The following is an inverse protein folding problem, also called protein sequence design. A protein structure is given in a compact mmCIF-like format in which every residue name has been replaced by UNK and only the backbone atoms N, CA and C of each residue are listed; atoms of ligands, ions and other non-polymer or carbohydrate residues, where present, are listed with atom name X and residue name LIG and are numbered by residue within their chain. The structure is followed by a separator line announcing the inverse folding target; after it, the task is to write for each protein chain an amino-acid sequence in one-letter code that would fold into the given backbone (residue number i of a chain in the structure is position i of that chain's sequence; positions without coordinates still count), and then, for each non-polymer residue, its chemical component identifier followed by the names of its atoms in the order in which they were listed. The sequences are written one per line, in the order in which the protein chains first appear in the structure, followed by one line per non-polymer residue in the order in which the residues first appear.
data_IF_286196882493
#
_entry.id   IF_286196882493
#
_cell.length_a   1.000
_cell.length_b   1.000
_cell.length_c   1.000
_cell.angle_alpha   90.00
_cell.angle_beta   90.00
_cell.angle_gamma   90.00
#
_symmetry.space_group_name_H-M   'P 1'
#
loop_
_entity.id
_entity.type
_entity.pdbx_description
1 polymer ?
#
# COMPACT_ATOMS: atom_id res chain seq x y z
N UNK A 1 1.41 -51.64 63.08
CA UNK A 1 0.72 -50.33 64.34
C UNK A 1 1.41 -49.00 63.31
N UNK A 2 0.39 -48.10 63.00
CA UNK A 2 0.67 -47.09 62.92
C UNK A 2 0.39 -46.64 61.41
N UNK A 3 -0.92 -45.86 61.27
CA UNK A 3 -1.67 -45.46 60.09
C UNK A 3 -0.95 -43.95 59.52
N UNK A 4 -0.77 -43.90 58.69
CA UNK A 4 0.01 -42.83 57.95
C UNK A 4 -1.54 -42.45 56.77
N UNK A 5 -2.18 -41.37 57.20
CA UNK A 5 -3.28 -40.28 56.70
C UNK A 5 -2.84 -39.46 55.21
N UNK A 6 -3.42 -40.06 54.04
CA UNK A 6 -3.02 -39.12 52.79
C UNK A 6 -3.93 -37.69 52.84
N UNK A 7 -3.44 -36.61 53.27
CA UNK A 7 -4.12 -35.58 52.90
C UNK A 7 -4.47 -35.15 51.60
N UNK A 8 -5.47 -34.97 51.09
CA UNK A 8 -6.64 -34.90 49.75
C UNK A 8 -5.89 -33.25 49.31
N UNK A 9 -6.00 -33.89 47.73
CA UNK A 9 -5.64 -32.88 47.00
C UNK A 9 -6.74 -31.62 46.69
N UNK A 10 -6.60 -30.41 46.70
CA UNK A 10 -7.03 -29.22 46.58
C UNK A 10 -7.52 -28.98 45.01
N UNK A 11 -8.68 -29.15 44.74
CA UNK A 11 -9.08 -28.43 43.49
C UNK A 11 -9.07 -27.18 43.47
N UNK A 12 -8.22 -27.02 42.40
CA UNK A 12 -7.87 -25.35 42.25
C UNK A 12 -7.79 -25.38 40.65
N UNK A 13 -9.04 -25.94 39.71
CA UNK A 13 -9.91 -25.44 39.10
C UNK A 13 -11.20 -24.15 38.76
N UNK A 14 -10.57 -22.89 38.76
CA UNK A 14 -11.11 -21.98 39.16
C UNK A 14 -11.06 -21.76 37.56
N UNK A 15 -12.35 -22.02 36.75
CA UNK A 15 -12.49 -21.43 35.67
C UNK A 15 -13.13 -19.94 35.61
N UNK A 16 -12.28 -19.09 35.16
CA UNK A 16 -12.53 -17.45 34.79
C UNK A 16 -13.62 -17.44 34.21
N UNK A 17 -14.38 -16.40 34.88
CA UNK A 17 -15.79 -16.45 34.22
C UNK A 17 -15.45 -15.73 33.12
N UNK A 18 -16.94 -16.41 31.53
CA UNK A 18 -16.35 -15.84 30.72
C UNK A 18 -16.39 -14.42 30.37
N UNK A 19 -16.00 -13.60 30.00
CA UNK A 19 -15.76 -12.33 29.46
C UNK A 19 -17.23 -11.35 28.90
N UNK A 20 -17.45 -11.18 29.38
CA UNK A 20 -19.01 -10.06 29.25
C UNK A 20 -19.67 -10.09 27.96
N UNK A 21 -19.86 -10.87 26.97
CA UNK A 21 -20.24 -10.60 26.00
C UNK A 21 -20.74 -9.21 25.08
N UNK A 22 -20.83 -8.54 25.41
CA UNK A 22 -21.45 -6.90 25.33
C UNK A 22 -19.48 -5.92 25.52
N UNK A 23 -18.97 -6.59 26.47
CA UNK A 23 -17.71 -5.75 26.13
C UNK A 23 -16.74 -6.49 24.56
N UNK A 24 -17.08 -7.66 24.22
CA UNK A 24 -16.77 -7.94 23.15
C UNK A 24 -17.38 -7.37 21.51
N UNK A 25 -18.70 -7.06 21.98
CA UNK A 25 -19.46 -6.59 20.68
C UNK A 25 -19.16 -5.24 20.87
N UNK A 26 -18.57 -4.49 22.17
CA UNK A 26 -18.43 -3.29 22.29
C UNK A 26 -16.69 -2.59 21.38
N UNK A 27 -15.73 -3.54 21.97
CA UNK A 27 -14.35 -3.67 21.63
C UNK A 27 -14.70 -4.43 19.83
N UNK A 28 -15.29 -5.28 18.84
CA UNK A 28 -15.64 -5.14 17.72
C UNK A 28 -16.77 -4.04 17.41
N UNK A 29 -17.59 -3.51 17.86
CA UNK A 29 -17.93 -2.32 16.79
C UNK A 29 -17.25 -0.50 17.15
N UNK A 30 -16.21 -0.74 17.95
CA UNK A 30 -14.87 0.14 18.00
C UNK A 30 -13.92 0.22 17.46
N UNK A 31 -13.49 -1.23 17.16
CA UNK A 31 -12.64 -1.52 15.93
C UNK A 31 -13.29 -0.91 14.33
N UNK A 32 -12.96 -0.01 14.07
CA UNK A 32 -13.01 1.02 12.75
C UNK A 32 -12.23 -0.36 11.42
N UNK A 33 -13.21 -0.61 10.57
CA UNK A 33 -12.34 -1.50 9.55
C UNK A 33 -11.42 -1.02 8.88
N UNK A 34 -10.52 -2.29 8.21
CA UNK A 34 -9.33 -0.88 7.48
C UNK A 34 -9.33 -2.02 6.48
N UNK A 35 -8.47 -1.38 5.39
CA UNK A 35 -8.07 -1.91 4.23
C UNK A 35 -6.66 -1.82 3.98
N UNK A 36 -5.46 -3.10 4.02
CA UNK A 36 -4.18 -2.59 3.55
C UNK A 36 -4.09 -2.53 2.22
N UNK A 37 -3.67 -1.05 1.78
CA UNK A 37 -2.69 -1.20 0.52
C UNK A 37 -1.62 -1.03 0.14
N UNK A 38 -0.95 -2.71 -0.56
CA UNK A 38 0.49 -2.00 -0.82
C UNK A 38 0.38 -1.84 -2.10
N UNK A 39 1.00 -0.34 -2.61
CA UNK A 39 1.26 0.24 -3.38
C UNK A 39 2.60 0.92 -3.89
N UNK A 40 3.16 1.39 -5.17
CA UNK A 40 3.88 2.03 -5.82
C UNK A 40 4.22 3.29 -6.46
N UNK A 41 4.92 4.15 -6.79
CA UNK A 41 4.40 5.15 -7.43
C UNK A 41 5.16 5.02 -8.66
N UNK A 42 5.64 4.06 -8.90
CA UNK A 42 6.05 3.73 -10.50
C UNK A 42 5.03 2.61 -11.20
N UNK A 43 3.80 2.21 -10.39
CA UNK A 43 2.94 1.86 -10.81
C UNK A 43 2.14 2.31 -11.83
N UNK A 44 1.21 2.41 -12.82
CA UNK A 44 0.15 2.68 -13.57
C UNK A 44 -1.21 2.56 -13.13
N UNK A 45 -1.10 1.12 -12.70
CA UNK A 45 -2.46 0.43 -12.02
C UNK A 45 -2.25 1.00 -10.57
N UNK A 46 -1.46 1.54 -9.90
CA UNK A 46 -1.73 2.13 -8.24
C UNK A 46 -2.49 3.41 -8.88
N UNK A 47 -1.98 4.23 -10.03
CA UNK A 47 -1.92 5.47 -10.14
C UNK A 47 -3.50 5.37 -10.42
N UNK A 48 -4.40 4.63 -11.18
CA UNK A 48 -5.32 4.48 -11.99
C UNK A 48 -6.74 3.63 -10.93
N UNK A 49 -6.17 2.87 -9.37
CA UNK A 49 -6.84 2.35 -8.53
C UNK A 49 -7.25 3.43 -7.62
N UNK A 50 -6.18 4.21 -7.65
CA UNK A 50 -6.34 5.25 -6.27
C UNK A 50 -7.48 6.23 -6.16
N UNK A 51 -8.27 6.78 -6.86
CA UNK A 51 -9.21 7.38 -6.99
C UNK A 51 -10.82 6.75 -6.11
N UNK A 52 -10.46 5.17 -7.10
CA UNK A 52 -11.61 4.24 -6.62
C UNK A 52 -11.41 3.62 -4.93
N UNK A 53 -10.01 3.30 -4.56
CA UNK A 53 -9.90 3.52 -3.36
C UNK A 53 -10.19 4.53 -2.54
N UNK A 54 -9.87 5.64 -2.86
CA UNK A 54 -10.19 7.07 -1.78
C UNK A 54 -11.78 6.90 -2.05
N UNK A 55 -12.80 6.35 -2.96
CA UNK A 55 -14.10 6.32 -3.18
C UNK A 55 -14.61 5.48 -2.04
N UNK A 56 -13.86 4.13 -2.09
CA UNK A 56 -14.43 3.06 -0.84
C UNK A 56 -14.17 3.10 0.29
N UNK A 57 -13.26 4.19 0.82
CA UNK A 57 -12.56 4.64 1.99
C UNK A 57 -14.08 5.33 2.71
N UNK A 58 -14.42 6.10 1.67
CA UNK A 58 -15.49 7.38 1.76
C UNK A 58 -16.86 6.36 2.19
N UNK A 59 -16.90 5.98 1.03
CA UNK A 59 -18.12 5.21 1.15
C UNK A 59 -18.68 4.44 2.39
N UNK A 60 -17.45 3.53 2.54
CA UNK A 60 -17.52 2.44 3.46
C UNK A 60 -17.06 2.97 5.03
N UNK A 61 -16.62 3.90 5.12
CA UNK A 61 -16.13 4.43 6.49
C UNK A 61 -15.03 3.59 6.77
N UNK A 62 -14.10 3.14 5.95
CA UNK A 62 -13.08 2.68 6.05
C UNK A 62 -11.60 2.99 6.08
N UNK A 63 -10.87 3.06 7.10
CA UNK A 63 -9.04 3.00 7.16
C UNK A 63 -8.63 2.68 6.19
N UNK A 64 -7.48 3.50 5.19
CA UNK A 64 -6.81 2.41 4.13
C UNK A 64 -5.56 2.78 4.92
N UNK A 65 -4.78 1.70 5.13
CA UNK A 65 -3.62 1.32 5.69
C UNK A 65 -2.58 1.47 4.54
N UNK A 66 -1.75 2.77 4.22
CA UNK A 66 -0.61 2.83 3.23
C UNK A 66 0.49 1.80 3.71
N UNK A 67 0.85 1.09 2.44
CA UNK A 67 1.95 0.05 2.39
C UNK A 67 2.89 0.32 0.86
N UNK A 68 3.51 1.19 1.25
CA UNK A 68 4.15 1.53 0.42
C UNK A 68 5.52 0.86 -0.08
N UNK A 69 5.89 0.21 -1.23
CA UNK A 69 7.09 -0.78 -1.62
C UNK A 69 7.65 0.06 -3.10
N UNK A 70 9.06 -0.30 -2.91
CA UNK A 70 9.53 -0.25 -4.40
C UNK A 70 9.09 -0.33 -5.67
N UNK A 71 9.31 -0.01 -7.04
CA UNK A 71 8.97 -0.29 -8.08
C UNK A 71 9.01 -1.75 -8.48
N UNK A 72 8.14 -2.34 -8.69
CA UNK A 72 8.24 -3.72 -9.57
C UNK A 72 9.38 -4.39 -10.39
N UNK A 73 9.98 -3.38 -11.01
CA UNK A 73 11.42 -3.86 -11.30
C UNK A 73 12.29 -3.95 -10.70
N UNK A 74 12.59 -3.37 -9.57
CA UNK A 74 13.75 -3.02 -7.98
C UNK A 74 13.55 -4.29 -7.82
N UNK A 75 12.17 -4.88 -7.12
CA UNK A 75 12.25 -6.32 -6.42
C UNK A 75 12.30 -7.23 -7.12
N UNK A 76 11.41 -7.38 -8.25
CA UNK A 76 11.36 -8.60 -9.13
C UNK A 76 12.55 -8.34 -10.46
N UNK A 77 13.62 -8.25 -10.43
CA UNK A 77 14.32 -7.70 -11.52
C UNK A 77 14.34 -8.92 -12.83
N UNK A 78 14.45 -10.11 -12.51
CA UNK A 78 14.37 -11.47 -12.98
C UNK A 78 12.98 -11.98 -13.87
N UNK A 79 11.73 -11.27 -13.26
CA UNK A 79 10.44 -11.41 -13.45
C UNK A 79 10.59 -10.68 -14.92
N UNK A 80 11.02 -9.09 -15.11
CA UNK A 80 11.25 -8.17 -15.53
C UNK A 80 11.78 -8.43 -17.10
N UNK A 81 13.20 -9.19 -16.88
CA UNK A 81 14.38 -9.64 -17.81
C UNK A 81 13.74 -11.11 -18.50
N UNK A 82 12.77 -11.69 -17.97
CA UNK A 82 12.20 -13.43 -18.38
C UNK A 82 10.67 -12.97 -18.85
N UNK A 83 10.11 -11.99 -18.64
CA UNK A 83 8.96 -11.56 -19.14
C UNK A 83 8.78 -11.96 -20.66
N UNK A 84 7.88 -12.21 -21.15
CA UNK A 84 7.53 -12.22 -22.83
C UNK A 84 7.09 -11.21 -23.29
N UNK A 85 8.15 -11.34 -24.65
CA UNK A 85 7.82 -9.67 -25.08
C UNK A 85 6.46 -8.74 -25.86
N UNK A 86 5.71 -9.96 -25.66
CA UNK A 86 4.49 -9.10 -26.18
C UNK A 86 3.73 -8.70 -24.70
N UNK A 87 4.37 -8.78 -23.38
CA UNK A 87 3.45 -8.61 -22.37
C UNK A 87 3.60 -6.72 -22.26
N UNK A 88 4.93 -6.33 -22.68
CA UNK A 88 5.10 -5.19 -22.31
C UNK A 88 4.41 -4.10 -23.11
N UNK A 89 4.67 -4.37 -24.66
CA UNK A 89 3.66 -3.30 -25.39
C UNK A 89 1.90 -3.84 -25.18
N UNK A 90 1.37 -5.03 -24.62
CA UNK A 90 0.20 -5.05 -23.93
C UNK A 90 0.22 -4.84 -23.13
N UNK A 91 0.99 -4.62 -22.07
CA UNK A 91 0.48 -3.44 -20.74
C UNK A 91 0.70 -1.67 -21.17
N UNK A 92 1.47 -1.53 -21.94
CA UNK A 92 1.45 0.17 -22.24
C UNK A 92 0.01 0.18 -22.79
N UNK A 93 -0.60 -0.16 -23.62
CA UNK A 93 -1.82 -0.09 -24.59
C UNK A 93 -2.87 -0.09 -23.78
N UNK A 94 -3.00 -1.01 -22.12
CA UNK A 94 -4.03 -1.94 -21.74
C UNK A 94 -4.12 -0.52 -20.41
N UNK A 95 -2.61 -0.08 -20.03
CA UNK A 95 -2.43 1.17 -19.09
C UNK A 95 -3.54 2.30 -18.89
N UNK A 96 -3.15 2.89 -20.71
CA UNK A 96 -3.33 3.83 -21.26
C UNK A 96 -4.99 3.61 -21.39
N UNK A 97 -5.75 2.40 -22.05
CA UNK A 97 -7.19 2.26 -22.14
C UNK A 97 -7.79 1.95 -20.68
N UNK A 98 -7.17 1.39 -19.55
CA UNK A 98 -7.95 1.61 -18.51
C UNK A 98 -8.31 3.18 -17.80
N UNK A 99 -6.85 4.08 -17.85
CA UNK A 99 -6.94 5.09 -17.32
C UNK A 99 -8.31 6.12 -18.17
N UNK A 100 -7.85 6.08 -19.55
CA UNK A 100 -8.84 6.43 -20.32
C UNK A 100 -10.81 5.83 -19.85
N UNK A 101 -10.55 4.29 -19.34
CA UNK A 101 -12.11 3.81 -19.71
C UNK A 101 -12.45 4.40 -17.83
N UNK A 102 -11.47 5.02 -16.99
CA UNK A 102 -11.69 5.64 -15.57
C UNK A 102 -11.57 7.18 -15.71
N UNK A 103 -11.36 7.59 -16.78
CA UNK A 103 -11.64 9.54 -17.68
C UNK A 103 -10.40 9.87 -16.98
N UNK A 104 -9.23 9.12 -16.44
CA UNK A 104 -8.57 9.84 -15.73
C UNK A 104 -7.18 10.22 -17.04
N UNK A 105 -6.59 11.48 -16.74
CA UNK A 105 -5.62 12.13 -17.98
C UNK A 105 -4.03 11.26 -17.61
N UNK A 106 -3.69 10.82 -18.50
CA UNK A 106 -2.61 9.62 -18.17
C UNK A 106 -1.50 9.81 -19.13
N UNK A 107 -0.13 10.27 -18.42
CA UNK A 107 1.07 9.73 -19.14
C UNK A 107 1.82 9.25 -18.29
N UNK A 108 3.36 8.54 -19.00
CA UNK A 108 3.86 8.32 -18.09
C UNK A 108 5.04 9.11 -17.35
N UNK A 109 5.68 9.14 -16.16
CA UNK A 109 6.30 10.30 -15.54
C UNK A 109 7.58 10.53 -16.38
N UNK A 110 8.09 11.96 -16.52
CA UNK A 110 8.98 12.50 -17.64
C UNK A 110 9.66 13.85 -16.02
N UNK A 111 10.81 12.76 -15.61
CA UNK A 111 12.03 11.43 -15.85
C UNK A 111 10.98 10.50 -15.40
N UNK A 112 10.98 9.06 -15.85
CA UNK A 112 10.78 7.85 -15.37
C UNK A 112 11.31 7.74 -13.87
N UNK A 113 10.88 7.63 -12.61
CA UNK A 113 11.52 7.64 -11.19
C UNK A 113 12.43 6.42 -11.65
N UNK A 114 12.86 5.28 -12.00
CA UNK A 114 13.87 4.14 -12.35
C UNK A 114 14.70 5.03 -13.37
N UNK A 115 16.31 4.51 -13.40
CA UNK A 115 16.84 4.56 -14.52
C UNK A 115 16.86 3.23 -15.12
N UNK A 116 16.57 3.20 -16.54
CA UNK A 116 16.53 2.39 -17.33
C UNK A 116 16.88 2.79 -18.51
N UNK A 117 17.71 1.31 -19.36
CA UNK A 117 17.96 1.65 -20.61
C UNK A 117 16.59 2.10 -21.31
N UNK A 118 16.36 2.39 -22.55
CA UNK A 118 15.00 2.73 -23.30
C UNK A 118 14.97 1.73 -24.43
N UNK A 119 16.11 1.14 -24.60
CA UNK A 119 16.08 -0.08 -25.96
C UNK A 119 16.10 -1.24 -25.12
N UNK A 120 17.46 -1.57 -24.45
CA UNK A 120 17.67 -2.64 -23.79
C UNK A 120 16.93 -3.74 -22.43
N UNK A 121 16.23 -2.46 -21.69
CA UNK A 121 15.49 -2.24 -20.37
C UNK A 121 16.34 -2.88 -19.05
N UNK A 122 17.74 -2.38 -19.60
CA UNK A 122 18.45 -2.60 -18.24
C UNK A 122 18.80 -1.65 -17.45
N UNK A 123 18.30 -2.20 -16.34
CA UNK A 123 18.32 -0.80 -15.10
C UNK A 123 19.53 -1.07 -14.63
N UNK A 124 19.65 0.59 -14.54
CA UNK A 124 21.15 0.78 -13.73
C UNK A 124 21.39 0.75 -12.00
N UNK A 125 22.48 0.55 -11.52
CA UNK A 125 22.67 0.37 -10.15
C UNK A 125 22.30 1.02 -9.24
N UNK A 126 21.62 2.23 -9.40
CA UNK A 126 21.14 3.14 -8.85
C UNK A 126 20.07 3.71 -9.05
N UNK A 127 18.90 3.73 -8.27
CA UNK A 127 17.33 4.78 -8.64
C UNK A 127 17.32 5.63 -7.77
N UNK A 128 17.94 6.76 -7.49
CA UNK A 128 17.36 7.77 -6.73
C UNK A 128 16.27 8.34 -6.20
N UNK A 129 15.90 8.29 -8.08
CA UNK A 129 13.99 9.05 -7.70
C UNK A 129 13.43 7.99 -6.97
N UNK A 130 13.12 6.86 -7.56
CA UNK A 130 12.51 6.07 -6.97
C UNK A 130 12.50 5.85 -5.36
N UNK A 131 13.98 5.78 -4.88
CA UNK A 131 14.18 5.85 -3.18
C UNK A 131 13.49 6.95 -2.73
N UNK A 132 14.18 7.73 -3.28
CA UNK A 132 13.51 9.15 -2.77
C UNK A 132 11.92 8.83 -2.68
N UNK A 133 11.31 8.90 -3.52
CA UNK A 133 9.87 8.71 -3.45
C UNK A 133 8.93 7.52 -2.17
N UNK A 134 9.67 6.16 -2.56
CA UNK A 134 9.80 4.95 -1.86
C UNK A 134 9.58 5.84 -0.14
N UNK A 135 10.58 6.20 0.34
CA UNK A 135 11.12 7.22 1.36
C UNK A 135 10.01 8.30 1.86
N UNK A 136 9.54 9.19 0.61
CA UNK A 136 8.94 10.20 1.33
C UNK A 136 7.36 9.58 1.35
N UNK A 137 7.28 8.33 0.98
CA UNK A 137 5.93 7.77 0.97
C UNK A 137 5.16 7.23 2.33
N UNK A 138 7.10 6.23 2.79
CA UNK A 138 6.85 5.36 4.14
C UNK A 138 6.52 7.03 5.33
N UNK A 139 7.43 8.80 5.17
CA UNK A 139 7.70 9.56 5.92
C UNK A 139 5.97 10.02 6.17
N UNK A 140 5.67 9.91 4.88
CA UNK A 140 4.19 10.91 4.57
C UNK A 140 3.06 9.75 5.70
N UNK A 141 2.88 8.50 5.64
CA UNK A 141 2.42 7.13 6.09
C UNK A 141 2.49 7.15 7.59
N UNK A 142 3.73 7.79 7.95
CA UNK A 142 4.24 7.83 9.26
C UNK A 142 3.60 8.95 10.08
N UNK A 143 3.39 10.08 9.53
CA UNK A 143 2.41 11.23 9.76
C UNK A 143 0.78 11.39 9.40
N UNK A 144 0.33 10.08 9.18
CA UNK A 144 -1.31 9.67 8.80
C UNK A 144 -2.20 10.20 7.76
N UNK A 145 -0.45 10.41 6.95
CA UNK A 145 -1.05 11.40 5.56
C UNK A 145 -0.74 10.51 3.87
N UNK A 146 -0.39 9.01 4.03
CA UNK A 146 0.02 8.30 3.49
C UNK A 146 -1.35 8.41 2.11
N UNK A 147 -2.08 7.90 2.07
CA UNK A 147 -3.35 7.97 1.09
C UNK A 147 -3.47 9.30 0.40
N UNK A 148 -3.48 10.54 1.22
CA UNK A 148 -3.26 11.98 0.61
C UNK A 148 -2.04 12.03 0.08
N UNK A 149 -0.75 11.86 0.30
CA UNK A 149 0.25 11.98 -0.22
C UNK A 149 0.66 11.01 -1.21
N UNK A 150 0.36 9.97 -1.21
CA UNK A 150 0.34 9.35 -2.59
C UNK A 150 -0.79 9.56 -3.63
N UNK A 151 -2.50 10.37 -3.24
CA UNK A 151 -3.20 11.05 -4.33
C UNK A 151 -2.47 11.82 -5.23
N UNK A 152 -1.61 12.94 -4.40
CA UNK A 152 -0.73 14.34 -5.20
C UNK A 152 -0.29 14.40 -5.51
N UNK A 153 0.93 13.02 -4.85
CA UNK A 153 2.02 13.01 -5.67
C UNK A 153 1.72 11.89 -7.27
N UNK A 154 0.79 10.91 -6.90
CA UNK A 154 0.54 10.26 -8.33
C UNK A 154 0.18 11.84 -9.51
N UNK A 155 -0.77 11.93 -9.12
CA UNK A 155 -1.26 12.86 -10.26
C UNK A 155 -0.31 13.79 -10.88
N UNK A 156 0.74 14.54 -9.72
CA UNK A 156 1.75 14.70 -9.80
C UNK A 156 2.73 13.96 -11.34
N UNK A 157 2.69 13.01 -10.99
CA UNK A 157 3.57 11.84 -11.77
C UNK A 157 3.17 11.78 -13.02
N UNK A 158 1.61 10.94 -13.09
CA UNK A 158 0.65 10.59 -14.36
C UNK A 158 -0.38 11.28 -14.86
N UNK A 159 -0.49 12.30 -14.28
CA UNK A 159 -1.91 13.13 -14.81
C UNK A 159 -1.03 13.87 -16.59
N UNK A 160 0.02 13.67 -16.56
CA UNK A 160 0.75 14.20 -17.57
C UNK A 160 1.15 15.93 -18.02
N UNK A 161 0.74 16.42 -16.86
CA UNK A 161 0.58 18.25 -17.15
C UNK A 161 1.88 18.56 -16.63
N UNK A 162 2.99 17.97 -16.12
CA UNK A 162 4.49 18.33 -15.32
C UNK A 162 5.61 17.58 -16.24
N UNK A 163 6.16 18.01 -16.76
CA UNK A 163 7.73 17.02 -16.84
C UNK A 163 8.64 17.82 -15.77
N UNK A 164 9.80 16.85 -15.49
CA UNK A 164 10.53 17.47 -14.24
C UNK A 164 9.80 17.63 -13.23
N UNK A 165 9.05 16.65 -12.77
CA UNK A 165 8.61 16.70 -11.21
C UNK A 165 9.51 16.51 -9.74
N UNK A 166 10.60 15.69 -10.05
CA UNK A 166 11.55 15.94 -9.07
C UNK A 166 12.52 17.32 -9.21
N UNK A 167 12.03 18.19 -10.08
CA UNK A 167 12.82 19.60 -10.25
C UNK A 167 11.66 20.76 -9.46
N UNK A 168 12.32 21.93 -9.40
CA UNK A 168 11.68 22.99 -8.82
C UNK A 168 10.85 23.13 -7.62
N UNK A 169 9.56 23.43 -7.56
CA UNK A 169 8.61 23.09 -6.02
C UNK A 169 7.54 22.42 -6.72
N UNK A 170 7.68 21.45 -7.65
CA UNK A 170 6.79 20.37 -7.89
C UNK A 170 6.05 19.49 -7.37
N UNK A 171 6.89 19.11 -5.91
CA UNK A 171 7.39 17.90 -5.45
C UNK A 171 6.44 18.41 -3.78
N UNK A 172 7.28 19.79 -3.39
CA UNK A 172 6.72 20.52 -2.49
C UNK A 172 5.44 21.25 -2.73
N UNK A 173 4.71 21.29 -3.39
CA UNK A 173 3.43 22.01 -3.74
C UNK A 173 2.44 20.62 -3.34
N UNK A 174 3.07 19.25 -3.83
CA UNK A 174 2.20 18.08 -3.97
C UNK A 174 2.40 17.63 -2.62
N UNK A 175 3.03 17.72 -2.32
CA UNK A 175 3.34 17.14 -0.54
C UNK A 175 2.43 18.62 0.31
N UNK A 176 2.71 19.50 -0.07
CA UNK A 176 1.37 20.65 0.77
C UNK A 176 0.45 20.79 0.73
N UNK A 177 -0.21 20.04 -0.68
CA UNK A 177 -1.79 19.38 -0.92
C UNK A 177 -2.11 18.71 -0.13
N UNK A 178 -1.35 17.40 0.41
CA UNK A 178 -1.29 16.16 1.54
C UNK A 178 -1.54 17.25 2.70
N UNK A 179 -1.01 18.30 3.27
CA UNK A 179 -0.90 18.73 4.51
C UNK A 179 0.25 18.42 5.10
N UNK A 180 1.61 18.44 4.57
CA UNK A 180 2.75 17.95 4.61
C UNK A 180 3.99 18.59 4.15
N UNK A 181 4.81 18.93 4.78
CA UNK A 181 6.08 20.01 4.49
C UNK A 181 6.72 18.69 3.80
N UNK A 182 7.58 19.15 2.77
CA UNK A 182 8.01 18.28 2.15
C UNK A 182 9.70 18.31 3.01
N UNK A 183 10.09 19.65 2.92
CA UNK A 183 11.28 19.56 4.18
C UNK A 183 11.71 19.59 4.93
N UNK A 184 10.32 19.24 5.79
CA UNK A 184 10.34 18.06 7.09
C UNK A 184 10.12 16.19 6.46
N UNK A 185 9.69 16.04 5.75
CA UNK A 185 9.99 14.47 4.95
C UNK A 185 11.17 14.38 4.92
N UNK A 186 11.99 15.37 3.77
CA UNK A 186 13.71 15.06 3.77
C UNK A 186 14.37 14.85 4.90
N UNK A 187 13.88 16.10 6.21
CA UNK A 187 14.58 16.07 7.29
C UNK A 187 14.66 14.51 8.16
N UNK A 188 13.24 13.90 7.94
CA UNK A 188 13.43 12.86 8.89
C UNK A 188 13.71 11.70 8.20
N UNK A 189 13.80 11.97 6.68
CA UNK A 189 14.21 10.74 5.72
C UNK A 189 16.30 11.10 6.12
N UNK A 190 16.95 11.98 6.13
CA UNK A 190 17.92 12.32 6.25
C UNK A 190 18.54 11.88 7.84
N UNK A 191 17.62 11.75 8.79
CA UNK A 191 17.79 11.79 10.49
C UNK A 191 17.81 9.94 10.32
N UNK A 192 17.54 9.21 9.47
CA UNK A 192 17.34 7.83 9.90
C UNK A 192 16.64 7.32 8.50
N UNK A 193 17.52 7.51 7.36
CA UNK A 193 17.91 6.87 6.05
C UNK A 193 17.29 5.39 6.31
N UNK A 194 18.06 4.27 7.04
CA UNK A 194 17.72 2.99 6.80
C UNK A 194 16.68 2.62 7.27
N UNK A 195 16.13 3.26 8.49
CA UNK A 195 14.57 3.20 8.68
C UNK A 195 13.62 3.00 8.17
N UNK A 196 13.76 3.92 7.05
CA UNK A 196 12.66 4.31 5.51
C UNK A 196 12.88 2.88 4.85
N UNK A 197 14.49 2.55 4.65
CA UNK A 197 14.53 1.81 3.32
C UNK A 197 14.43 0.37 4.20
N UNK A 198 14.11 -0.11 5.31
CA UNK A 198 13.63 -1.17 6.40
C UNK A 198 12.22 -1.24 6.10
N UNK A 199 11.93 -0.18 6.10
CA UNK A 199 10.14 -0.05 5.96
C UNK A 199 9.71 -0.63 4.99
N UNK A 200 10.35 -0.14 3.50
CA UNK A 200 9.80 -0.67 2.29
C UNK A 200 10.40 -1.81 1.87
N UNK A 201 11.43 -2.44 2.51
CA UNK A 201 11.97 -3.92 2.69
C UNK A 201 10.64 -4.76 3.75
N UNK A 202 10.21 -4.16 4.78
CA UNK A 202 9.20 -4.71 5.37
C UNK A 202 7.61 -5.03 4.84
N UNK A 203 7.58 -3.87 4.27
CA UNK A 203 6.48 -4.43 3.62
C UNK A 203 6.04 -4.79 2.13
N UNK A 204 7.52 -5.21 1.58
CA UNK A 204 7.64 -6.22 0.26
C UNK A 204 7.71 -7.20 0.91
N UNK A 205 7.60 -7.67 2.61
CA UNK A 205 7.87 -8.88 2.73
C UNK A 205 6.55 -9.25 3.41
N UNK A 206 5.83 -8.12 3.74
CA UNK A 206 4.08 -8.18 4.18
C UNK A 206 3.39 -8.39 2.83
N UNK A 207 3.80 -7.65 1.62
CA UNK A 207 3.03 -7.86 0.19
C UNK A 207 3.20 -9.70 0.01
N UNK A 208 4.17 -9.99 0.24
CA UNK A 208 4.30 -11.74 -0.40
C UNK A 208 3.97 -12.37 0.63
N UNK A 209 4.22 -12.44 1.72
CA UNK A 209 3.15 -12.76 2.97
C UNK A 209 1.44 -13.15 3.06
N UNK A 210 0.92 -11.70 2.53
CA UNK A 210 -0.41 -11.65 2.15
C UNK A 210 -0.62 -12.32 0.41
N UNK A 211 0.39 -13.01 0.33
CA UNK A 211 -0.46 -14.00 -0.78
C UNK A 211 -0.28 -13.13 -2.76
N UNK A 212 0.77 -12.25 -2.74
CA UNK A 212 1.17 -11.59 -3.59
C UNK A 212 2.45 -10.40 -3.69
N UNK A 213 2.77 -10.84 -4.80
CA UNK A 213 4.32 -9.59 -5.35
C UNK A 213 3.83 -8.52 -5.70
N UNK A 214 2.74 -8.14 -6.83
CA UNK A 214 2.52 -7.11 -7.68
C UNK A 214 2.10 -5.96 -6.78
N UNK A 215 1.60 -5.00 -7.53
CA UNK A 215 0.72 -3.86 -7.14
C UNK A 215 -0.10 -2.75 -8.44
N UNK A 216 -1.53 -2.49 -7.43
CA UNK A 216 -1.97 -2.21 -6.26
C UNK A 216 -2.31 -3.85 -5.93
N UNK A 217 -2.16 -4.24 -4.69
CA UNK A 217 -3.12 -4.90 -3.76
C UNK A 217 -3.58 -4.49 -2.86
N UNK A 218 -4.34 -4.79 -2.53
CA UNK A 218 -5.39 -4.51 -1.64
C UNK A 218 -5.46 -5.23 -0.56
N UNK A 219 -5.64 -5.52 0.74
CA UNK A 219 -5.92 -6.52 1.51
C UNK A 219 -6.81 -6.11 2.50
N UNK A 220 -7.93 -7.02 2.62
CA UNK A 220 -9.24 -7.16 3.72
C UNK A 220 -9.60 -8.42 4.15
N UNK A 221 -9.50 -8.50 5.67
CA UNK A 221 -9.64 -9.91 6.23
C UNK A 221 -8.60 -10.94 5.68
N UNK A 222 -7.55 -10.64 5.36
CA UNK A 222 -6.36 -11.60 5.20
C UNK A 222 -6.96 -12.11 3.71
N UNK A 223 -7.85 -11.60 2.97
CA UNK A 223 -7.91 -11.76 1.30
C UNK A 223 -7.16 -10.75 0.84
N UNK A 224 -6.37 -11.21 -0.15
CA UNK A 224 -5.58 -10.03 -1.62
C UNK A 224 -6.62 -10.26 -2.64
N UNK A 225 -6.58 -8.57 -3.40
CA UNK A 225 -7.06 -8.22 -4.30
C UNK A 225 -6.32 -7.56 -5.31
N UNK A 226 -5.61 -8.36 -6.11
CA UNK A 226 -4.39 -7.86 -7.32
C UNK A 226 -5.09 -7.25 -7.73
N UNK A 227 -4.79 -5.76 -8.11
CA UNK A 227 -5.01 -5.20 -9.60
C UNK A 227 -5.99 -3.84 -9.41
N UNK A 228 -5.76 -3.36 -10.06
CA UNK A 228 -6.76 -1.94 -10.28
C UNK A 228 -8.30 -2.51 -11.09
N UNK A 229 -8.23 -3.71 -11.59
CA UNK A 229 -9.60 -4.39 -11.90
C UNK A 229 -10.35 -5.61 -11.08
N UNK A 230 -9.65 -5.74 -9.52
CA UNK A 230 -10.17 -6.44 -8.76
C UNK A 230 -11.10 -5.12 -7.57
N UNK A 231 -11.07 -4.18 -7.48
CA UNK A 231 -11.52 -2.84 -7.01
C UNK A 231 -13.28 -3.23 -6.77
N UNK A 232 -13.69 -3.44 -8.08
CA UNK A 232 -15.28 -3.73 -7.87
C UNK A 232 -15.63 -5.48 -7.09
N UNK A 233 -14.59 -5.97 -7.25
CA UNK A 233 -14.49 -7.67 -6.32
C UNK A 233 -14.60 -7.49 -4.86
N UNK A 234 -13.81 -6.33 -4.70
CA UNK A 234 -13.74 -5.79 -3.18
C UNK A 234 -14.83 -5.20 -2.44
N UNK A 235 -15.02 -4.09 -2.99
CA UNK A 235 -16.52 -3.33 -3.04
C UNK A 235 -17.86 -4.35 -2.69
N UNK A 236 -17.76 -5.39 -3.63
CA UNK A 236 -18.66 -6.45 -3.18
C UNK A 236 -18.28 -7.47 -2.24
N UNK A 237 -17.27 -7.76 -2.01
CA UNK A 237 -16.66 -8.50 -0.54
C UNK A 237 -17.11 -7.62 0.53
N UNK A 238 -16.78 -6.45 0.43
CA UNK A 238 -16.97 -5.22 1.95
C UNK A 238 -18.68 -5.16 1.90
N UNK A 239 -19.33 -5.55 1.07
CA UNK A 239 -21.02 -5.58 1.22
C UNK A 239 -21.24 -6.28 1.65
N UNK A 240 -21.03 -7.48 1.77
CA UNK A 240 -21.13 -8.71 2.21
C UNK A 240 -21.39 -8.77 3.86
N UNK A 241 -19.99 -8.02 4.46
CA UNK A 241 -19.65 -8.27 5.93
C UNK A 241 -21.13 -7.09 6.17
N UNK A 242 -22.11 -6.16 5.68
CA UNK A 242 -22.44 -5.31 6.31
C UNK A 242 -23.69 -6.24 6.06
N UNK A 243 -24.56 -7.51 5.42
CA UNK A 243 -25.38 -8.05 5.61
C UNK A 243 -25.03 -9.10 6.04
N UNK A 244 -24.02 -9.84 6.98
CA UNK A 244 -24.48 -10.63 7.67
C UNK A 244 -23.22 -9.96 9.11
N UNK A 245 -24.42 -9.57 9.97
CA UNK A 245 -23.65 -9.25 11.36
C UNK A 245 -23.95 -10.76 12.23
N UNK A 246 -22.38 -11.66 12.53
CA UNK A 246 -22.47 -12.34 13.40
C UNK A 246 -22.16 -11.80 15.26
#
# INVERSE_FOLDING_TARGET
MRNGKLMGDGDHDKQMPPFPRDLVLEARTAMKSSITLFWSFRSPYSYIALPRVVEISRQFGIDVDMRIVHPAALRNPEYFRTMNPLARPYFMLDTARAAAFHGLAFRRPIPDPIEQDPVTLALADEHPRARRLGKLGIAATERGQGLQFCVEVSRLLWDGRVNGWDEGSHLAEASSRAGLNLAELDASIAADPDRHEFSLEQNDAALRSAGHWGVPTIVFQGEPFFGQDRIDVLRWRLTQRISDPD
#
